data_IF_684743998458
#
_entry.id   IF_684743998458
#
_cell.length_a   1.000
_cell.length_b   1.000
_cell.length_c   1.000
_cell.angle_alpha   90.00
_cell.angle_beta   90.00
_cell.angle_gamma   90.00
#
_symmetry.space_group_name_H-M   'P 1'
#
loop_
_entity.id
_entity.type
_entity.pdbx_description
1 polymer ?
#
# COMPACT_ATOMS: atom_id res chain seq x y z
N UNK A 1 44.66 43.62 -38.37
CA UNK A 1 44.59 42.78 -37.64
C UNK A 1 43.74 42.90 -36.66
N UNK A 2 42.85 42.56 -36.42
CA UNK A 2 41.74 42.95 -35.73
C UNK A 2 41.03 42.24 -34.43
N UNK A 3 41.08 42.42 -33.17
CA UNK A 3 40.85 41.62 -31.97
C UNK A 3 39.47 41.90 -31.60
N UNK A 4 38.77 40.81 -31.70
CA UNK A 4 37.11 40.31 -31.21
C UNK A 4 37.76 39.82 -29.88
N UNK A 5 37.10 40.12 -28.61
CA UNK A 5 37.03 39.81 -27.83
C UNK A 5 35.69 38.36 -27.80
N UNK A 6 36.10 37.27 -27.67
CA UNK A 6 35.40 35.80 -27.57
C UNK A 6 34.18 36.25 -26.39
N UNK A 7 33.09 35.69 -26.72
CA UNK A 7 32.44 35.83 -25.49
C UNK A 7 32.04 34.40 -25.06
N UNK A 8 32.93 34.40 -23.96
CA UNK A 8 32.26 33.23 -22.50
C UNK A 8 31.10 32.57 -22.05
N UNK A 9 30.26 32.11 -22.98
CA UNK A 9 29.47 31.70 -22.81
C UNK A 9 28.94 30.00 -22.33
N UNK A 10 29.70 30.10 -20.99
CA UNK A 10 29.28 28.80 -19.90
C UNK A 10 28.23 27.94 -20.49
N UNK A 11 28.07 27.25 -21.08
CA UNK A 11 27.20 26.13 -21.07
C UNK A 11 27.41 24.82 -20.60
N UNK A 12 27.40 25.16 -18.79
CA UNK A 12 26.97 24.06 -18.25
C UNK A 12 26.23 22.88 -19.25
N UNK A 13 26.63 21.93 -19.59
CA UNK A 13 25.70 20.27 -19.30
C UNK A 13 25.34 20.04 -18.26
N UNK A 14 24.46 20.42 -17.32
CA UNK A 14 23.80 19.77 -16.44
C UNK A 14 22.57 18.96 -17.21
N UNK A 15 22.75 17.87 -17.86
CA UNK A 15 21.30 16.98 -17.77
C UNK A 15 21.91 15.59 -16.90
N UNK A 16 21.19 16.29 -15.76
CA UNK A 16 21.30 15.05 -14.18
C UNK A 16 20.17 14.35 -15.57
N UNK A 17 20.13 13.22 -15.90
CA UNK A 17 18.97 12.19 -16.21
C UNK A 17 18.35 11.96 -15.23
N UNK A 18 17.40 12.38 -14.96
CA UNK A 18 16.54 11.67 -13.56
C UNK A 18 15.68 10.86 -14.30
N UNK A 19 16.53 9.55 -13.76
CA UNK A 19 16.19 7.83 -13.53
C UNK A 19 14.82 7.67 -12.74
N UNK A 20 13.73 8.23 -13.24
CA UNK A 20 12.44 8.07 -12.05
C UNK A 20 12.37 6.63 -12.02
N UNK A 21 13.24 6.31 -11.09
CA UNK A 21 12.80 4.82 -10.34
C UNK A 21 11.35 5.05 -10.12
N UNK A 22 10.92 3.89 -11.09
CA UNK A 22 9.86 3.37 -11.39
C UNK A 22 10.28 2.26 -9.88
N UNK A 23 9.64 2.47 -8.69
CA UNK A 23 9.74 1.21 -7.83
C UNK A 23 8.43 0.39 -8.14
N UNK A 24 8.39 -0.71 -8.55
CA UNK A 24 7.48 -1.81 -8.91
C UNK A 24 6.17 -0.95 -7.45
N UNK A 25 4.92 -1.10 -7.53
CA UNK A 25 3.91 -0.73 -7.01
C UNK A 25 4.38 -1.76 -5.91
N UNK A 26 4.75 -1.77 -5.05
CA UNK A 26 5.30 -2.78 -3.60
C UNK A 26 3.66 -2.74 -3.22
N UNK A 27 3.04 -3.56 -3.85
CA UNK A 27 1.28 -4.12 -3.03
C UNK A 27 1.80 -4.13 -1.41
N UNK A 28 1.40 -3.18 -1.21
CA UNK A 28 1.13 -3.56 0.92
C UNK A 28 0.91 -4.95 1.44
N UNK A 29 1.43 -5.79 1.22
CA UNK A 29 0.99 -6.94 1.76
C UNK A 29 0.48 -7.51 3.45
N UNK A 30 -0.37 -7.23 3.53
CA UNK A 30 -0.76 -7.77 5.08
C UNK A 30 -1.74 -9.16 5.20
N UNK A 31 -1.53 -9.10 6.66
CA UNK A 31 -2.65 -10.15 7.20
C UNK A 31 -3.87 -9.73 8.25
N UNK A 32 -5.32 -10.39 7.91
CA UNK A 32 -6.19 -9.95 9.34
C UNK A 32 -6.57 -11.46 9.37
N UNK A 33 -6.55 -11.21 10.92
CA UNK A 33 -7.52 -12.24 11.67
C UNK A 33 -8.55 -11.47 12.20
N UNK A 34 -9.56 -12.06 12.51
CA UNK A 34 -11.23 -12.08 13.08
C UNK A 34 -11.01 -12.97 13.74
N UNK A 35 -11.72 -12.36 15.37
CA UNK A 35 -12.21 -13.21 15.88
C UNK A 35 -13.83 -13.02 16.46
N UNK A 36 -14.21 -14.39 16.54
CA UNK A 36 -15.96 -14.47 16.75
C UNK A 36 -15.94 -15.50 17.84
N UNK A 37 -16.92 -15.27 18.57
CA UNK A 37 -17.20 -16.26 19.66
C UNK A 37 -16.92 -18.05 19.34
N UNK A 38 -17.04 -18.45 18.30
CA UNK A 38 -16.85 -19.86 17.96
C UNK A 38 -16.03 -20.33 16.61
N UNK A 39 -15.41 -19.05 16.35
CA UNK A 39 -13.77 -19.31 15.08
C UNK A 39 -13.04 -18.01 15.15
N UNK A 40 -11.77 -18.81 15.43
CA UNK A 40 -10.86 -17.31 14.71
C UNK A 40 -10.56 -17.75 13.29
N UNK A 41 -10.30 -16.80 12.77
CA UNK A 41 -9.30 -16.70 10.91
C UNK A 41 -9.02 -15.99 10.31
N UNK A 42 -8.13 -16.24 9.34
CA UNK A 42 -7.27 -15.47 8.68
C UNK A 42 -7.38 -15.49 7.62
N UNK A 43 -7.09 -14.14 7.16
CA UNK A 43 -7.19 -14.10 5.20
C UNK A 43 -5.85 -12.61 5.08
N UNK A 44 -5.18 -13.02 4.02
CA UNK A 44 -4.49 -12.21 3.23
C UNK A 44 -5.50 -11.00 2.56
N UNK A 45 -4.68 -9.57 2.41
CA UNK A 45 -4.76 -8.60 1.81
C UNK A 45 -3.78 -7.92 1.10
N UNK A 46 -4.09 -7.64 0.41
CA UNK A 46 -3.07 -6.76 -0.72
C UNK A 46 -3.24 -5.61 -1.21
N UNK A 47 -2.42 -4.37 -0.81
CA UNK A 47 -3.36 -3.34 -1.36
C UNK A 47 -4.54 -2.57 -0.82
N UNK A 48 -5.23 -3.42 0.57
CA UNK A 48 -5.54 -3.11 1.22
C UNK A 48 -7.05 -3.54 0.63
N UNK A 49 -7.39 -4.66 0.14
CA UNK A 49 -8.39 -5.61 -0.11
C UNK A 49 -8.19 -6.82 0.27
N UNK A 50 -8.79 -8.00 0.62
CA UNK A 50 -9.11 -9.17 0.80
C UNK A 50 -8.81 -10.10 -0.18
N UNK A 51 -7.45 -10.67 -0.28
CA UNK A 51 -7.41 -11.52 -1.34
C UNK A 51 -6.21 -12.66 -1.28
N UNK A 52 -5.63 -13.34 -1.96
CA UNK A 52 -4.59 -14.50 -1.50
C UNK A 52 -5.95 -15.82 -1.10
N UNK A 53 -4.94 -16.49 0.02
CA UNK A 53 -5.01 -17.30 0.78
C UNK A 53 -6.25 -16.76 2.01
N UNK A 54 -7.16 -17.66 2.04
CA UNK A 54 -8.51 -16.88 2.43
C UNK A 54 -8.74 -18.36 3.55
N UNK A 55 -9.17 -18.01 4.63
CA UNK A 55 -9.73 -19.09 5.07
C UNK A 55 -11.18 -19.33 4.93
N UNK A 56 -11.59 -20.88 5.10
CA UNK A 56 -13.10 -21.30 4.10
C UNK A 56 -14.28 -20.59 4.60
N UNK A 57 -14.18 -20.32 6.14
CA UNK A 57 -15.16 -19.48 6.45
C UNK A 57 -15.38 -17.95 6.08
N UNK A 58 -14.29 -17.47 6.00
CA UNK A 58 -14.07 -15.79 4.89
C UNK A 58 -14.31 -16.08 3.61
N UNK A 59 -14.49 -16.62 2.77
CA UNK A 59 -14.34 -16.61 1.40
C UNK A 59 -15.25 -15.68 0.73
N UNK A 60 -16.29 -15.45 1.71
CA UNK A 60 -17.50 -14.61 0.96
C UNK A 60 -16.77 -13.37 1.70
N UNK A 61 -15.88 -12.80 1.95
CA UNK A 61 -15.01 -11.72 1.65
C UNK A 61 -13.82 -11.44 0.96
N UNK A 62 -14.21 -12.33 0.16
CA UNK A 62 -12.97 -12.13 -0.81
C UNK A 62 -13.32 -10.89 -1.68
N UNK A 63 -12.34 -9.93 -1.87
CA UNK A 63 -12.36 -8.99 -2.76
C UNK A 63 -13.07 -7.48 -1.66
N UNK A 64 -13.72 -7.93 -0.75
CA UNK A 64 -13.82 -6.80 0.02
C UNK A 64 -12.57 -5.78 0.40
N UNK A 65 -12.90 -4.37 0.45
CA UNK A 65 -11.77 -3.63 0.86
C UNK A 65 -12.15 -3.71 2.70
N UNK A 66 -10.23 -3.17 2.94
CA UNK A 66 -10.75 -3.03 4.90
C UNK A 66 -11.69 -2.78 5.40
N UNK A 67 -12.00 -1.52 4.95
CA UNK A 67 -12.79 -0.63 5.41
C UNK A 67 -14.40 -1.08 5.64
N UNK A 68 -14.82 -1.65 4.68
CA UNK A 68 -16.00 -2.88 4.49
C UNK A 68 -16.33 -3.81 5.62
N UNK A 69 -14.37 -4.81 5.61
CA UNK A 69 -14.56 -5.55 6.78
C UNK A 69 -14.37 -4.65 8.06
N UNK A 70 -13.94 -3.91 8.16
CA UNK A 70 -13.84 -3.16 9.57
C UNK A 70 -15.59 -2.85 10.27
N UNK A 71 -15.85 -2.97 8.89
CA UNK A 71 -17.37 -2.31 9.25
C UNK A 71 -18.42 -3.11 9.69
N UNK A 72 -18.07 -4.42 8.69
CA UNK A 72 -18.72 -5.74 9.20
C UNK A 72 -18.74 -6.10 10.50
N UNK A 73 -17.13 -6.61 10.91
CA UNK A 73 -16.73 -7.04 12.11
C UNK A 73 -17.75 -6.15 13.26
N UNK A 74 -17.15 -4.97 13.06
CA UNK A 74 -18.17 -4.15 13.53
C UNK A 74 -19.69 -4.09 14.68
N UNK A 75 -20.65 -4.11 13.06
CA UNK A 75 -21.85 -4.63 13.21
C UNK A 75 -22.16 -6.25 13.86
N UNK A 76 -20.96 -7.44 13.92
CA UNK A 76 -21.55 -7.99 14.37
C UNK A 76 -20.33 -8.52 15.67
N UNK A 77 -20.13 -7.67 16.13
CA UNK A 77 -19.12 -7.27 16.97
C UNK A 77 -18.13 -8.72 16.98
N UNK A 78 -17.41 -8.57 16.28
CA UNK A 78 -16.47 -9.42 15.74
C UNK A 78 -15.20 -8.67 16.05
N UNK A 79 -14.40 -9.19 16.47
CA UNK A 79 -12.65 -8.25 16.86
C UNK A 79 -11.91 -8.50 15.36
N UNK A 80 -11.48 -7.73 14.64
CA UNK A 80 -10.40 -7.62 13.90
C UNK A 80 -9.15 -7.14 14.23
N UNK A 81 -7.66 -7.74 14.27
CA UNK A 81 -6.36 -7.74 14.07
C UNK A 81 -6.05 -7.21 12.60
N UNK A 82 -5.41 -6.53 12.34
CA UNK A 82 -4.56 -6.13 10.52
C UNK A 82 -3.34 -5.93 11.26
N UNK A 83 -2.52 -6.71 10.24
CA UNK A 83 -0.98 -6.42 10.05
C UNK A 83 -0.50 -5.83 9.06
N UNK A 84 0.12 -5.19 8.65
CA UNK A 84 0.68 -4.17 7.30
C UNK A 84 -0.56 -4.31 6.60
N UNK A 85 -1.36 -3.86 6.49
CA UNK A 85 -2.45 -3.24 6.71
C UNK A 85 -2.96 -1.66 6.80
N UNK A 86 -2.41 -1.09 7.60
CA UNK A 86 -2.36 -0.29 7.48
C UNK A 86 -1.54 1.69 7.06
N UNK A 87 -2.31 1.63 6.28
CA UNK A 87 -1.71 3.11 5.96
C UNK A 87 -1.42 3.98 7.18
N UNK A 88 -0.54 4.06 6.89
CA UNK A 88 0.35 4.85 7.93
C UNK A 88 -0.47 6.52 7.86
N UNK A 89 -1.24 6.77 9.08
CA UNK A 89 -1.25 8.01 9.49
C UNK A 89 -3.37 8.27 10.15
N UNK A 90 -2.79 7.53 11.11
CA UNK A 90 -3.19 8.22 12.42
C UNK A 90 -2.71 7.96 14.00
N UNK A 91 -2.01 8.30 14.70
CA UNK A 91 -1.96 7.75 16.33
C UNK A 91 -2.73 8.95 16.51
N UNK A 92 -4.05 8.27 17.72
CA UNK A 92 -4.54 9.18 18.72
C UNK A 92 -4.30 8.86 20.08
#
# INVERSE_FOLDING_TARGET
MVKIPDTSTSLQKMQITHRTQMSAPTSETGLLRISAPHFCAGADVVGGVVCGTIAPILRYMRGWPIERVRSYCRSMRWELLTQGVDREGHHV
#
